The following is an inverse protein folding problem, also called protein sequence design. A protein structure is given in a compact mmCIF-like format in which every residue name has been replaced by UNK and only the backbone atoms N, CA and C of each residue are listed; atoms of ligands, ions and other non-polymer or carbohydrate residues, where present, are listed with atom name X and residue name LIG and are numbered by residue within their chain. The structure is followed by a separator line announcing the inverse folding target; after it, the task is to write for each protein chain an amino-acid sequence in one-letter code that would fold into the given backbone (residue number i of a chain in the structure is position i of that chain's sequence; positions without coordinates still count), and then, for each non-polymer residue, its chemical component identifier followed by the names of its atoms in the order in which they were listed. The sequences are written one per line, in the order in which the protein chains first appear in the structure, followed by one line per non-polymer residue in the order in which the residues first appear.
data_IF_852923746921
#
_entry.id   IF_852923746921
#
_cell.length_a   1.000
_cell.length_b   1.000
_cell.length_c   1.000
_cell.angle_alpha   90.00
_cell.angle_beta   90.00
_cell.angle_gamma   90.00
#
_symmetry.space_group_name_H-M   'P 1'
#
loop_
_entity.id
_entity.type
_entity.pdbx_description
1 polymer ?
#
# COMPACT_ATOMS: atom_id res chain seq x y z
N UNK A 1 33.94 -33.29 -6.76
CA UNK A 1 33.51 -32.05 -7.04
C UNK A 1 32.38 -31.83 -8.05
N UNK A 2 31.46 -31.67 -7.56
CA UNK A 2 29.99 -31.81 -7.76
C UNK A 2 29.42 -30.24 -8.05
N UNK A 3 29.62 -29.75 -9.18
CA UNK A 3 29.26 -28.65 -9.58
C UNK A 3 27.67 -27.99 -8.95
N UNK A 4 28.00 -26.97 -8.09
CA UNK A 4 26.28 -26.76 -7.59
C UNK A 4 26.27 -25.37 -8.59
N UNK A 5 25.28 -25.92 -9.52
CA UNK A 5 24.93 -25.13 -10.44
C UNK A 5 23.60 -24.36 -9.42
N UNK A 6 24.32 -23.16 -8.58
CA UNK A 6 22.89 -22.14 -8.20
C UNK A 6 22.44 -21.67 -9.29
N UNK A 7 21.07 -21.70 -9.26
CA UNK A 7 19.95 -20.81 -10.23
C UNK A 7 19.86 -19.69 -10.24
N UNK A 8 21.12 -18.98 -11.30
CA UNK A 8 21.25 -17.59 -10.95
C UNK A 8 20.33 -16.25 -12.08
N UNK A 9 18.80 -17.25 -10.99
CA UNK A 9 17.70 -16.02 -11.51
C UNK A 9 17.71 -14.87 -10.11
N UNK A 10 17.30 -13.65 -10.70
CA UNK A 10 16.94 -12.53 -9.98
C UNK A 10 15.59 -12.82 -8.53
N UNK A 11 16.79 -12.60 -7.52
CA UNK A 11 15.77 -12.61 -5.54
C UNK A 11 14.63 -11.64 -6.33
N UNK A 12 13.17 -12.22 -5.87
CA UNK A 12 12.22 -11.44 -6.20
C UNK A 12 12.12 -10.44 -4.72
N UNK A 13 11.76 -9.21 -4.66
CA UNK A 13 11.30 -8.03 -3.85
C UNK A 13 10.59 -8.10 -2.82
N UNK A 14 9.44 -8.73 -3.64
CA UNK A 14 8.42 -9.69 -2.74
C UNK A 14 7.84 -10.62 -3.44
N UNK A 15 7.76 -11.40 -1.95
CA UNK A 15 7.92 -12.95 -2.03
C UNK A 15 6.38 -13.37 -2.30
N UNK A 16 5.85 -12.52 -1.77
CA UNK A 16 4.08 -12.54 -2.09
C UNK A 16 3.48 -12.32 -4.01
N UNK A 17 4.42 -11.87 -4.82
CA UNK A 17 3.93 -11.18 -6.36
C UNK A 17 4.21 -12.38 -7.02
N UNK A 18 3.65 -13.29 -7.82
CA UNK A 18 4.13 -13.67 -8.64
C UNK A 18 4.11 -12.50 -9.99
N UNK A 19 5.41 -12.54 -10.74
CA UNK A 19 5.49 -11.61 -11.75
C UNK A 19 5.95 -11.73 -13.02
N UNK A 20 5.59 -13.28 -13.37
CA UNK A 20 5.18 -14.10 -14.77
C UNK A 20 3.87 -14.98 -14.69
N UNK A 21 3.25 -15.17 -15.58
CA UNK A 21 2.58 -15.56 -15.85
C UNK A 21 3.24 -17.46 -15.22
N UNK A 22 2.11 -18.36 -14.33
CA UNK A 22 2.67 -19.78 -14.44
C UNK A 22 2.30 -20.33 -15.61
N UNK A 23 2.75 -21.26 -15.75
CA UNK A 23 2.78 -22.11 -17.21
C UNK A 23 1.00 -22.68 -16.80
N UNK A 24 0.51 -23.15 -17.87
CA UNK A 24 -0.69 -23.47 -18.05
C UNK A 24 -1.61 -25.03 -17.23
N UNK A 25 -0.68 -25.54 -16.16
CA UNK A 25 -0.80 -26.77 -15.67
C UNK A 25 -1.66 -26.20 -14.06
N UNK A 26 -1.94 -24.78 -13.66
CA UNK A 26 -2.43 -23.79 -12.66
C UNK A 26 -3.73 -24.31 -12.94
N UNK A 27 -4.27 -25.04 -14.10
CA UNK A 27 -5.48 -24.76 -14.46
C UNK A 27 -6.94 -25.74 -13.88
N UNK A 28 -6.59 -26.33 -12.84
CA UNK A 28 -7.49 -27.53 -12.33
C UNK A 28 -7.98 -27.54 -10.94
N UNK A 29 -7.45 -26.30 -9.96
CA UNK A 29 -7.43 -26.51 -8.52
C UNK A 29 -8.36 -25.51 -7.99
N UNK A 30 -8.56 -24.36 -8.38
CA UNK A 30 -8.82 -23.56 -7.95
C UNK A 30 -10.90 -23.20 -7.84
N UNK A 31 -11.48 -23.11 -7.10
CA UNK A 31 -12.67 -22.45 -7.02
C UNK A 31 -13.47 -21.57 -7.91
N UNK A 32 -12.59 -20.31 -7.66
CA UNK A 32 -12.39 -19.09 -8.60
C UNK A 32 -11.42 -18.90 -9.73
N UNK A 33 -11.99 -19.84 -10.91
CA UNK A 33 -10.91 -19.57 -11.99
C UNK A 33 -10.90 -18.50 -12.29
N UNK A 34 -11.78 -17.42 -12.46
CA UNK A 34 -12.13 -15.96 -13.13
C UNK A 34 -10.97 -15.16 -12.31
N UNK A 35 -10.08 -15.69 -11.47
CA UNK A 35 -9.30 -14.53 -10.57
C UNK A 35 -8.42 -15.05 -10.94
N UNK A 36 -8.00 -16.12 -11.62
CA UNK A 36 -6.64 -16.25 -12.14
C UNK A 36 -5.78 -15.01 -12.77
N UNK A 37 -4.46 -14.86 -12.24
CA UNK A 37 -4.05 -14.09 -12.61
C UNK A 37 -4.13 -13.46 -14.45
N UNK A 38 -4.19 -12.82 -14.73
CA UNK A 38 -4.14 -11.71 -15.88
C UNK A 38 -3.04 -10.91 -16.45
N UNK A 39 -2.34 -11.33 -17.09
CA UNK A 39 -0.73 -10.29 -17.23
C UNK A 39 -1.18 -9.28 -18.94
N UNK A 40 -2.27 -9.40 -19.13
CA UNK A 40 -2.55 -8.22 -20.85
C UNK A 40 -1.56 -7.43 -20.33
N UNK A 41 -1.36 -6.79 -21.71
CA UNK A 41 -0.62 -5.88 -21.81
C UNK A 41 -1.16 -4.89 -22.17
N UNK A 42 -1.38 -3.83 -21.36
CA UNK A 42 -2.27 -2.90 -21.09
C UNK A 42 -1.34 -1.66 -20.56
N UNK A 43 -1.51 -0.44 -20.73
CA UNK A 43 -0.79 0.94 -20.39
C UNK A 43 -1.70 1.81 -19.40
N UNK A 44 -1.31 2.06 -18.10
CA UNK A 44 -1.92 3.73 -17.44
C UNK A 44 -1.28 4.62 -17.85
N UNK A 45 -1.71 5.76 -17.87
CA UNK A 45 -1.60 7.11 -17.73
C UNK A 45 -0.88 7.21 -16.20
N UNK A 46 0.41 7.70 -15.99
CA UNK A 46 0.30 8.41 -14.78
C UNK A 46 -0.83 8.54 -13.98
N UNK A 47 -1.23 9.13 -12.42
CA UNK A 47 -2.40 9.44 -11.55
C UNK A 47 -2.12 10.94 -12.03
N UNK A 48 -3.40 11.79 -12.53
CA UNK A 48 -3.08 12.77 -12.16
C UNK A 48 -4.31 13.15 -10.91
N UNK A 49 -4.29 13.95 -10.06
CA UNK A 49 -4.87 14.45 -8.94
C UNK A 49 -6.58 15.05 -9.20
N UNK A 50 -6.90 14.19 -8.35
CA UNK A 50 -8.74 14.66 -8.74
C UNK A 50 -9.02 14.47 -7.63
N UNK A 51 -10.25 14.97 -7.42
CA UNK A 51 -11.31 15.50 -6.05
C UNK A 51 -11.82 14.67 -5.75
N UNK A 52 -11.35 14.36 -4.47
CA UNK A 52 -11.59 12.97 -3.33
C UNK A 52 -12.64 13.52 -2.09
N UNK A 53 -13.78 12.93 -1.78
CA UNK A 53 -14.50 13.26 -0.88
C UNK A 53 -14.71 12.03 0.27
N UNK A 54 -13.76 11.67 1.45
CA UNK A 54 -13.88 10.93 2.40
C UNK A 54 -15.16 10.21 2.49
N UNK A 55 -15.84 9.33 2.17
CA UNK A 55 -17.13 8.63 2.81
C UNK A 55 -17.41 8.97 4.26
N UNK A 56 -16.25 8.64 4.96
CA UNK A 56 -16.05 8.48 6.79
C UNK A 56 -16.63 9.58 7.17
N UNK A 57 -16.58 10.95 6.71
CA UNK A 57 -17.14 12.29 6.60
C UNK A 57 -18.29 12.78 6.55
N UNK A 58 -19.21 11.85 6.29
CA UNK A 58 -20.62 11.93 5.80
C UNK A 58 -21.23 11.49 7.18
N UNK A 59 -20.58 10.48 8.15
CA UNK A 59 -21.25 10.28 9.19
C UNK A 59 -21.68 11.12 10.19
N UNK A 60 -22.91 11.36 10.80
CA UNK A 60 -23.17 12.23 11.98
C UNK A 60 -23.32 11.29 12.90
N UNK A 61 -23.70 10.49 13.17
CA UNK A 61 -24.08 9.28 14.29
C UNK A 61 -23.04 8.48 15.04
N UNK A 62 -22.26 8.72 15.84
CA UNK A 62 -21.11 7.41 15.89
C UNK A 62 -21.61 6.07 16.36
N UNK A 63 -23.04 6.08 16.61
CA UNK A 63 -23.21 4.80 16.65
C UNK A 63 -24.12 3.71 16.09
N UNK A 64 -23.23 4.27 14.68
CA UNK A 64 -23.35 3.90 13.54
C UNK A 64 -24.45 2.91 13.12
N UNK A 65 -25.98 3.33 13.40
CA UNK A 65 -27.23 2.64 13.34
C UNK A 65 -27.32 1.85 11.89
N UNK A 66 -26.92 1.73 10.74
CA UNK A 66 -27.22 1.52 9.39
C UNK A 66 -26.37 0.79 9.40
N UNK A 67 -25.23 0.40 10.10
CA UNK A 67 -24.12 -0.54 9.24
C UNK A 67 -24.22 -1.49 10.98
N UNK A 68 -24.23 -0.99 12.43
CA UNK A 68 -24.79 -1.90 13.53
C UNK A 68 -26.19 -2.22 14.19
N UNK A 69 -26.61 -3.13 13.12
CA UNK A 69 -28.01 -3.84 12.94
C UNK A 69 -27.71 -4.61 14.55
N UNK A 70 -29.01 -5.38 15.04
CA UNK A 70 -29.19 -6.18 15.70
C UNK A 70 -28.06 -7.32 16.42
N UNK A 71 -27.95 -7.89 15.02
CA UNK A 71 -27.45 -9.26 14.78
C UNK A 71 -25.75 -8.88 14.17
N UNK A 72 -25.57 -7.60 14.15
CA UNK A 72 -24.17 -7.60 14.28
C UNK A 72 -23.48 -7.53 15.59
N UNK A 73 -22.11 -8.74 15.65
CA UNK A 73 -21.55 -8.92 16.28
C UNK A 73 -19.91 -8.16 16.26
N UNK A 74 -19.18 -7.14 17.14
CA UNK A 74 -17.92 -6.50 17.03
C UNK A 74 -16.79 -7.11 18.14
N UNK A 75 -16.03 -7.66 17.23
CA UNK A 75 -15.03 -8.48 18.27
C UNK A 75 -13.57 -7.47 17.90
N UNK A 76 -13.16 -6.51 19.17
CA UNK A 76 -11.68 -6.26 19.38
C UNK A 76 -10.88 -7.51 18.94
N UNK A 77 -9.74 -7.18 17.90
CA UNK A 77 -8.47 -7.67 18.22
C UNK A 77 -7.26 -7.60 18.91
N UNK A 78 -7.34 -5.81 19.08
CA UNK A 78 -6.77 -5.23 20.15
C UNK A 78 -7.03 -3.73 20.13
N UNK A 79 -6.53 -3.40 21.23
CA UNK A 79 -7.68 -2.30 21.96
C UNK A 79 -7.75 -0.68 21.21
N UNK A 80 -6.88 -0.41 20.58
CA UNK A 80 -6.80 0.46 18.96
C UNK A 80 -7.15 0.33 17.94
N UNK A 81 -6.27 -1.13 17.72
CA UNK A 81 -6.51 -1.78 16.09
C UNK A 81 -7.26 -3.20 15.64
N UNK A 82 -7.72 -3.22 14.76
CA UNK A 82 -8.21 -4.67 14.13
C UNK A 82 -9.93 -4.58 15.07
N UNK A 83 -10.59 -5.13 14.11
CA UNK A 83 -12.04 -5.58 14.51
C UNK A 83 -12.53 -6.49 13.65
N UNK A 84 -13.15 -7.83 14.21
CA UNK A 84 -13.87 -8.95 13.41
C UNK A 84 -15.10 -8.09 13.62
N UNK A 85 -15.97 -8.29 12.27
CA UNK A 85 -17.39 -7.65 12.15
C UNK A 85 -17.88 -8.60 11.47
N UNK A 86 -18.74 -9.34 12.70
CA UNK A 86 -19.73 -10.45 12.32
C UNK A 86 -21.25 -10.43 12.22
N UNK A 87 -21.78 -11.06 11.04
CA UNK A 87 -22.49 -10.53 10.80
C UNK A 87 -23.24 -9.31 9.60
N UNK A 88 -22.32 -8.71 9.36
CA UNK A 88 -22.32 -7.74 8.47
C UNK A 88 -21.87 -8.65 7.10
N UNK A 89 -23.14 -8.47 5.83
CA UNK A 89 -22.78 -8.72 5.01
C UNK A 89 -22.23 -7.89 3.66
N UNK A 90 -21.29 -7.36 3.02
CA UNK A 90 -20.76 -6.09 2.25
C UNK A 90 -21.51 -5.57 1.14
N UNK A 91 -22.32 -7.08 0.41
CA UNK A 91 -22.52 -7.17 -0.76
C UNK A 91 -24.29 -6.31 -0.66
N UNK A 92 -24.61 -6.31 0.84
CA UNK A 92 -26.24 -5.76 1.11
C UNK A 92 -26.39 -4.18 1.31
N UNK A 93 -24.73 -4.04 2.15
CA UNK A 93 -24.90 -2.58 2.57
C UNK A 93 -25.34 -1.57 1.62
N UNK A 94 -26.07 -0.47 2.08
CA UNK A 94 -26.92 0.97 1.95
C UNK A 94 -25.54 1.89 1.87
N UNK A 95 -25.83 3.13 1.05
CA UNK A 95 -25.10 4.04 1.00
C UNK A 95 -24.49 4.38 2.08
N UNK A 96 -25.48 5.01 2.96
CA UNK A 96 -25.31 5.03 4.93
C UNK A 96 -24.57 4.08 5.47
N UNK A 97 -24.76 3.01 5.04
CA UNK A 97 -24.00 2.00 5.60
C UNK A 97 -22.51 1.89 5.26
N UNK A 98 -22.37 1.89 3.80
CA UNK A 98 -20.83 2.34 3.53
C UNK A 98 -20.42 3.23 4.09
N UNK A 99 -21.02 4.39 3.87
CA UNK A 99 -20.21 5.94 4.98
C UNK A 99 -19.81 5.14 6.60
N UNK A 100 -20.77 4.87 7.27
CA UNK A 100 -20.71 4.06 8.55
C UNK A 100 -19.37 2.68 8.51
N UNK A 101 -19.41 2.30 7.69
CA UNK A 101 -18.14 1.46 7.38
C UNK A 101 -16.63 2.01 7.08
N UNK A 102 -17.28 3.27 6.16
CA UNK A 102 -15.97 3.71 5.57
C UNK A 102 -15.33 4.66 7.32
N UNK A 103 -15.92 5.11 8.05
CA UNK A 103 -15.74 5.72 9.53
C UNK A 103 -15.54 4.67 10.53
N UNK A 104 -15.73 3.57 10.58
CA UNK A 104 -15.46 2.16 11.54
C UNK A 104 -14.25 1.81 11.23
N UNK A 105 -13.66 1.73 9.79
CA UNK A 105 -12.53 1.60 9.24
C UNK A 105 -11.70 2.53 9.53
N UNK A 106 -12.25 3.88 9.42
CA UNK A 106 -11.30 5.13 9.83
C UNK A 106 -10.78 4.60 11.61
N UNK A 107 -11.51 4.55 12.52
CA UNK A 107 -11.82 4.53 13.80
C UNK A 107 -10.88 2.90 14.12
N UNK A 108 -10.87 1.75 13.87
CA UNK A 108 -10.69 0.75 13.99
C UNK A 108 -8.97 0.70 13.10
N UNK A 109 -9.09 0.87 11.92
CA UNK A 109 -7.82 1.00 10.88
C UNK A 109 -8.17 -0.55 9.84
N UNK A 110 -8.47 -1.66 10.76
CA UNK A 110 -8.62 -2.03 9.95
C UNK A 110 -9.39 -3.55 10.64
N UNK A 111 -10.83 -3.73 9.84
CA UNK A 111 -12.12 -4.74 9.95
C UNK A 111 -12.00 -6.05 9.33
N UNK A 112 -12.16 -6.85 9.54
CA UNK A 112 -12.24 -8.10 9.04
C UNK A 112 -13.31 -8.74 9.07
N UNK A 113 -13.77 -9.18 8.60
CA UNK A 113 -15.61 -9.44 7.97
C UNK A 113 -15.40 -11.07 7.30
N UNK A 114 -15.74 -11.90 8.14
CA UNK A 114 -15.92 -13.33 8.07
C UNK A 114 -17.00 -13.51 7.02
N UNK A 115 -17.01 -14.86 6.13
CA UNK A 115 -18.23 -15.49 5.40
C UNK A 115 -19.10 -14.34 4.77
N UNK A 116 -18.18 -13.96 3.75
CA UNK A 116 -18.77 -12.91 2.49
C UNK A 116 -19.19 -13.18 1.55
N UNK A 117 -20.60 -13.05 1.27
CA UNK A 117 -21.24 -13.40 -0.04
C UNK A 117 -21.28 -12.94 -1.06
N UNK A 118 -20.45 -11.58 -0.90
CA UNK A 118 -19.54 -10.34 -1.76
C UNK A 118 -18.61 -11.36 -2.49
N UNK A 119 -17.50 -11.92 -1.99
CA UNK A 119 -16.09 -13.61 -2.66
C UNK A 119 -17.30 -13.86 -4.12
N UNK A 120 -18.83 -14.43 -3.58
CA UNK A 120 -19.00 -15.18 -4.21
C UNK A 120 -20.14 -14.73 -5.77
N UNK A 121 -20.52 -12.76 -5.02
CA UNK A 121 -21.04 -12.57 -6.50
C UNK A 121 -19.90 -12.11 -7.93
N UNK A 122 -18.66 -12.14 -7.04
CA UNK A 122 -17.59 -11.85 -8.31
C UNK A 122 -17.25 -11.06 -8.61
N UNK A 123 -15.98 -10.82 -9.23
CA UNK A 123 -14.97 -9.56 -9.90
C UNK A 123 -15.68 -8.10 -9.87
N UNK A 124 -17.38 -8.31 -10.86
CA UNK A 124 -18.04 -6.67 -11.08
C UNK A 124 -18.79 -6.26 -10.11
N UNK A 125 -18.33 -6.92 -8.86
CA UNK A 125 -19.90 -6.53 -7.62
C UNK A 125 -18.57 -6.29 -6.30
N UNK A 126 -17.60 -6.66 -6.42
CA UNK A 126 -16.29 -6.22 -5.60
C UNK A 126 -16.05 -4.67 -6.54
N UNK A 127 -15.84 -4.81 -7.68
CA UNK A 127 -15.39 -3.66 -8.21
C UNK A 127 -16.11 -2.38 -7.73
N UNK A 128 -17.46 -2.44 -8.12
CA UNK A 128 -18.40 -1.95 -7.59
C UNK A 128 -18.47 -1.42 -6.19
N UNK A 129 -18.50 -1.61 -5.58
CA UNK A 129 -18.38 -1.72 -4.11
C UNK A 129 -16.98 -1.02 -3.55
N UNK A 130 -15.86 -1.22 -4.23
CA UNK A 130 -14.88 -0.57 -4.06
C UNK A 130 -14.92 0.76 -4.58
N UNK A 131 -15.58 1.22 -5.77
CA UNK A 131 -15.12 2.35 -6.33
C UNK A 131 -16.49 2.99 -5.47
N UNK A 132 -17.45 2.88 -4.84
CA UNK A 132 -18.12 3.75 -3.42
C UNK A 132 -16.81 4.65 -2.81
N UNK A 133 -15.52 3.58 -2.40
CA UNK A 133 -14.83 4.29 -1.63
C UNK A 133 -13.79 5.28 -1.86
N UNK A 134 -13.89 5.63 -3.47
CA UNK A 134 -12.82 6.52 -3.93
C UNK A 134 -12.27 5.53 -5.67
N UNK A 135 -11.67 6.38 -6.34
CA UNK A 135 -11.25 5.54 -7.81
C UNK A 135 -10.42 4.63 -7.27
N UNK A 136 -10.53 3.55 -8.42
CA UNK A 136 -9.73 2.30 -8.05
C UNK A 136 -8.13 2.85 -8.73
N UNK A 137 -7.24 2.26 -7.98
CA UNK A 137 -6.12 1.94 -8.55
C UNK A 137 -5.53 1.17 -9.34
N UNK A 138 -5.04 1.01 -10.38
CA UNK A 138 -4.20 0.15 -11.38
C UNK A 138 -2.89 -0.22 -11.02
N UNK A 139 -2.82 -1.32 -10.48
CA UNK A 139 -1.20 -2.07 -10.50
C UNK A 139 -0.32 -2.20 -11.67
N UNK A 140 1.33 -1.69 -11.35
CA UNK A 140 1.82 -1.60 -12.44
C UNK A 140 2.17 -2.91 -13.30
N UNK A 141 2.70 -3.69 -12.38
CA UNK A 141 3.50 -5.22 -12.45
C UNK A 141 2.71 -6.57 -12.11
N UNK A 142 1.59 -6.53 -11.23
CA UNK A 142 0.50 -7.55 -11.07
C UNK A 142 -0.28 -8.32 -11.76
N UNK A 143 -0.95 -9.68 -11.69
CA UNK A 143 -1.99 -9.80 -12.30
C UNK A 143 -3.41 -9.82 -11.97
N UNK A 144 -3.94 -9.21 -12.75
CA UNK A 144 -5.31 -8.48 -12.49
C UNK A 144 -6.30 -9.72 -12.93
N UNK A 145 -7.85 -9.19 -12.70
CA UNK A 145 -8.68 -10.23 -13.33
C UNK A 145 -9.25 -9.39 -14.42
N UNK A 146 -9.36 -10.62 -15.77
CA UNK A 146 -10.11 -10.11 -17.03
C UNK A 146 -10.98 -9.34 -16.91
N UNK A 147 -11.27 -8.15 -17.42
CA UNK A 147 -11.54 -7.33 -17.52
C UNK A 147 -12.05 -6.33 -16.44
N UNK A 148 -11.38 -6.43 -15.41
CA UNK A 148 -11.33 -5.90 -14.12
C UNK A 148 -10.08 -5.62 -13.84
N UNK A 149 -9.03 -4.29 -14.73
CA UNK A 149 -7.60 -3.97 -14.29
C UNK A 149 -7.27 -3.18 -12.95
N UNK A 150 -8.43 -3.00 -12.00
CA UNK A 150 -8.36 -2.79 -10.46
C UNK A 150 -8.10 -3.59 -9.74
N UNK A 151 -8.34 -4.82 -10.76
CA UNK A 151 -7.63 -6.12 -9.55
C UNK A 151 -6.20 -6.59 -9.16
N UNK A 152 -5.57 -6.38 -8.36
CA UNK A 152 -4.30 -6.96 -7.82
C UNK A 152 -4.47 -8.36 -7.25
N UNK A 153 -4.00 -9.40 -8.08
CA UNK A 153 -4.00 -10.91 -7.49
C UNK A 153 -3.04 -11.47 -7.36
N UNK A 154 -3.17 -12.04 -5.58
CA UNK A 154 -2.06 -12.55 -5.19
C UNK A 154 -2.17 -14.14 -5.11
N UNK A 155 -1.60 -14.86 -5.94
CA UNK A 155 -1.66 -16.49 -6.21
C UNK A 155 -0.44 -16.83 -5.89
N UNK A 156 -0.16 -18.18 -5.10
CA UNK A 156 0.50 -18.67 -4.70
C UNK A 156 0.41 -20.34 -4.74
N UNK A 157 0.77 -21.01 -5.60
CA UNK A 157 0.93 -22.37 -5.02
C UNK A 157 2.21 -23.32 -5.77
N UNK A 158 2.79 -23.92 -4.73
CA UNK A 158 3.99 -25.11 -4.99
C UNK A 158 5.04 -23.92 -5.28
N UNK A 159 5.24 -22.85 -5.12
CA UNK A 159 6.66 -22.10 -5.58
C UNK A 159 7.95 -22.14 -4.65
N UNK A 160 8.63 -23.50 -4.83
CA UNK A 160 9.76 -24.04 -3.45
C UNK A 160 10.47 -23.27 -4.15
N UNK A 161 11.32 -23.31 -4.77
CA UNK A 161 12.11 -22.78 -5.39
C UNK A 161 12.76 -21.11 -5.35
N UNK A 162 11.37 -20.35 -5.95
CA UNK A 162 11.55 -19.19 -5.57
C UNK A 162 11.61 -19.05 -3.94
N UNK A 163 10.74 -19.81 -2.68
CA UNK A 163 10.77 -19.61 -1.16
C UNK A 163 12.45 -19.65 -1.35
N UNK A 164 13.02 -20.61 -1.49
CA UNK A 164 14.27 -21.16 -1.10
C UNK A 164 15.29 -19.84 -1.59
N UNK A 165 15.27 -19.20 -2.84
CA UNK A 165 16.07 -18.38 -3.25
C UNK A 165 15.71 -17.25 -2.51
N UNK A 166 14.64 -17.03 -1.99
CA UNK A 166 14.31 -15.76 -1.25
C UNK A 166 14.75 -15.60 -0.08
N UNK A 167 15.15 -16.89 0.38
CA UNK A 167 15.06 -17.31 2.10
C UNK A 167 16.88 -17.85 1.89
N UNK A 168 17.33 -18.20 0.77
CA UNK A 168 19.20 -17.46 0.79
C UNK A 168 19.61 -16.14 0.92
N UNK A 169 18.61 -15.08 0.69
CA UNK A 169 19.25 -13.82 1.33
C UNK A 169 18.44 -13.07 1.79
N UNK A 170 17.39 -13.63 2.89
CA UNK A 170 16.24 -13.25 3.75
C UNK A 170 16.53 -13.99 4.82
N UNK A 171 16.30 -13.66 6.03
CA UNK A 171 15.94 -13.62 6.96
C UNK A 171 14.71 -14.13 7.59
N UNK A 172 13.79 -13.47 6.82
CA UNK A 172 12.11 -13.40 6.51
C UNK A 172 11.60 -12.70 5.76
N UNK A 173 10.58 -13.18 5.51
CA UNK A 173 9.08 -12.89 4.53
C UNK A 173 8.66 -11.54 4.49
N UNK A 174 8.97 -10.83 5.97
CA UNK A 174 8.11 -9.63 6.15
C UNK A 174 8.22 -8.63 5.60
N UNK A 175 7.56 -7.46 5.14
CA UNK A 175 7.71 -6.99 4.26
C UNK A 175 6.74 -5.78 4.80
N UNK A 176 6.95 -4.50 5.72
CA UNK A 176 6.40 -3.55 6.22
C UNK A 176 6.08 -2.63 5.62
N UNK A 177 4.96 -2.52 4.84
CA UNK A 177 4.70 -1.37 4.06
C UNK A 177 3.05 -0.43 3.81
N UNK A 178 2.78 0.56 3.63
CA UNK A 178 1.56 1.01 3.05
C UNK A 178 1.83 0.69 1.43
N UNK A 179 0.42 0.31 0.88
CA UNK A 179 0.18 -0.02 -0.57
C UNK A 179 0.26 1.62 -1.41
N UNK A 180 1.20 1.58 -2.32
CA UNK A 180 0.96 2.12 -3.50
C UNK A 180 1.85 3.91 -3.12
N UNK A 181 2.22 4.04 -2.03
CA UNK A 181 2.98 5.09 -1.64
C UNK A 181 3.53 6.10 -2.28
N UNK A 182 4.11 5.99 -3.36
CA UNK A 182 4.62 6.40 -4.77
C UNK A 182 3.51 6.86 -4.99
N UNK A 183 1.90 6.93 -5.15
CA UNK A 183 1.55 7.83 -5.93
C UNK A 183 0.81 9.00 -5.19
N UNK A 184 0.87 9.90 -6.14
CA UNK A 184 0.36 11.75 -5.62
C UNK A 184 -0.73 11.47 -5.02
N UNK A 185 -1.65 10.72 -4.75
CA UNK A 185 -2.79 10.50 -3.91
C UNK A 185 -3.09 8.56 -4.11
N UNK A 186 -2.30 7.94 -2.88
CA UNK A 186 -2.14 6.44 -2.26
C UNK A 186 -3.44 6.11 -1.94
N UNK A 187 -3.78 4.99 -1.77
CA UNK A 187 -4.65 4.33 -1.42
C UNK A 187 -5.54 4.71 -0.06
N UNK A 188 -6.25 5.05 -0.06
CA UNK A 188 -7.38 5.14 1.62
C UNK A 188 -7.78 4.23 2.14
N UNK A 189 -8.78 3.51 1.41
CA UNK A 189 -9.61 1.81 1.59
C UNK A 189 -8.72 1.01 0.34
N UNK A 190 -8.53 -0.27 1.29
CA UNK A 190 -7.73 -0.91 0.80
C UNK A 190 -8.54 -2.34 1.20
N UNK A 191 -8.78 -3.31 0.42
CA UNK A 191 -9.84 -4.64 0.60
C UNK A 191 -8.94 -5.60 0.00
N UNK A 192 -8.87 -6.85 1.00
CA UNK A 192 -8.21 -7.79 0.78
C UNK A 192 -9.50 -9.10 0.72
N UNK A 193 -9.47 -9.77 -0.34
CA UNK A 193 -10.62 -11.01 -0.50
C UNK A 193 -10.40 -12.40 -0.23
N UNK A 194 -9.90 -13.23 0.42
CA UNK A 194 -9.72 -14.46 0.80
C UNK A 194 -10.85 -15.43 -0.66
N UNK A 195 -9.89 -15.99 -1.27
CA UNK A 195 -10.91 -16.93 -2.60
C UNK A 195 -10.59 -18.26 -1.73
N UNK A 196 -9.30 -18.62 -1.87
CA UNK A 196 -9.04 -19.64 -1.21
C UNK A 196 -7.67 -19.61 -0.12
N UNK A 197 -6.89 -20.49 0.35
CA UNK A 197 -6.07 -20.65 1.07
C UNK A 197 -5.46 -21.64 2.12
N UNK A 198 -5.15 -21.66 2.68
CA UNK A 198 -4.13 -22.80 3.76
C UNK A 198 -5.06 -22.90 5.12
N UNK A 199 -5.61 -24.05 5.59
CA UNK A 199 -5.87 -23.83 6.86
C UNK A 199 -5.21 -23.28 8.17
N UNK A 200 -4.01 -23.02 7.97
CA UNK A 200 -3.12 -22.70 8.90
C UNK A 200 -1.90 -22.15 8.30
N UNK A 201 -1.60 -20.69 8.85
CA UNK A 201 -0.69 -19.66 7.85
C UNK A 201 -1.38 -19.12 7.20
N UNK A 202 -0.22 -17.91 6.60
CA UNK A 202 -0.51 -16.91 5.38
C UNK A 202 -1.26 -15.77 6.04
N UNK A 203 -1.46 -15.44 7.33
CA UNK A 203 -1.75 -14.30 8.25
C UNK A 203 -1.57 -13.27 7.79
N UNK A 204 -2.02 -11.98 7.87
CA UNK A 204 -1.84 -10.65 7.51
C UNK A 204 -1.44 -9.96 9.08
N UNK A 205 -0.22 -9.26 9.49
CA UNK A 205 0.03 -8.30 10.37
C UNK A 205 -0.20 -7.23 10.34
N UNK A 206 -1.03 -6.38 10.96
CA UNK A 206 -0.97 -5.24 10.93
C UNK A 206 -0.35 -4.41 12.29
N UNK A 207 0.08 -2.64 11.35
CA UNK A 207 0.59 -2.20 12.76
C UNK A 207 -0.02 -0.39 12.47
N UNK A 208 -0.08 -0.11 13.83
CA UNK A 208 -0.69 1.25 13.87
C UNK A 208 0.18 2.53 13.85
N UNK A 209 0.49 3.43 12.59
CA UNK A 209 1.71 3.87 12.57
C UNK A 209 0.93 5.38 13.44
N UNK A 210 -0.41 5.92 13.65
CA UNK A 210 -0.63 6.57 14.51
C UNK A 210 0.08 6.27 16.25
N UNK A 211 -0.99 5.17 16.39
CA UNK A 211 0.08 4.83 17.84
C UNK A 211 1.64 4.85 17.70
N UNK A 212 2.32 4.29 16.81
CA UNK A 212 3.39 3.94 16.87
C UNK A 212 4.36 6.29 17.26
N UNK A 213 3.69 6.57 16.11
CA UNK A 213 4.16 7.89 16.41
C UNK A 213 3.51 8.63 17.64
N UNK A 214 2.60 8.34 18.10
CA UNK A 214 2.27 8.61 19.68
C UNK A 214 3.05 8.26 20.84
N UNK A 215 3.89 7.13 20.66
CA UNK A 215 5.38 6.81 21.61
C UNK A 215 6.30 7.29 21.56
N UNK A 216 6.25 8.03 20.39
CA UNK A 216 7.60 8.58 19.78
C UNK A 216 8.22 9.74 21.07
N UNK A 217 9.33 10.48 21.28
CA UNK A 217 9.92 11.48 22.39
C UNK A 217 9.24 13.11 21.75
N UNK A 218 8.43 13.24 22.33
CA UNK A 218 8.52 15.21 21.56
C UNK A 218 9.17 15.73 21.21
N UNK A 219 10.40 15.44 21.26
CA UNK A 219 11.60 15.92 20.36
C UNK A 219 11.44 15.56 19.28
N UNK A 220 11.70 14.14 18.90
CA UNK A 220 11.67 13.30 17.59
C UNK A 220 10.39 13.53 16.91
N UNK A 221 9.17 13.39 17.69
CA UNK A 221 7.55 13.84 16.91
C UNK A 221 7.66 15.37 16.18
N UNK A 222 8.75 16.79 16.84
CA UNK A 222 9.24 17.80 16.21
C UNK A 222 9.43 17.67 15.27
N UNK A 223 10.82 16.80 15.42
CA UNK A 223 11.89 16.85 14.40
C UNK A 223 10.77 15.89 12.71
N UNK A 224 10.39 15.23 12.82
CA UNK A 224 9.77 14.16 12.20
C UNK A 224 8.31 14.95 11.41
N UNK A 225 7.60 15.57 11.94
CA UNK A 225 6.79 16.73 11.84
C UNK A 225 7.17 17.31 10.79
N UNK A 226 8.44 17.39 10.53
CA UNK A 226 8.93 18.72 9.78
C UNK A 226 9.26 18.15 8.33
N UNK A 227 9.83 16.36 8.49
CA UNK A 227 10.55 15.88 7.76
C UNK A 227 9.30 15.82 6.31
N UNK A 228 10.15 15.04 4.92
CA UNK A 228 9.57 14.57 3.54
C UNK A 228 9.87 13.23 3.28
N UNK A 229 9.56 12.63 2.59
CA UNK A 229 10.21 11.35 2.20
C UNK A 229 9.71 11.41 0.92
N UNK A 230 10.94 10.88 0.15
CA UNK A 230 10.99 10.42 -1.57
C UNK A 230 10.14 9.13 -1.83
N UNK A 231 8.62 8.99 -2.30
CA UNK A 231 8.66 7.58 -2.53
C UNK A 231 8.18 6.70 -3.88
N UNK A 232 9.07 6.51 -4.51
CA UNK A 232 9.54 5.21 -5.68
C UNK A 232 9.40 4.22 -6.01
N UNK A 233 8.54 4.16 -7.45
CA UNK A 233 8.16 2.68 -8.25
C UNK A 233 9.08 2.58 -8.43
N UNK A 234 10.16 3.11 -8.88
CA UNK A 234 11.38 2.67 -9.75
C UNK A 234 12.02 1.10 -10.24
N UNK A 235 12.34 1.09 -8.23
CA UNK A 235 13.11 -0.24 -8.26
C UNK A 235 11.78 -1.57 -8.80
N UNK A 236 10.55 -1.23 -8.28
CA UNK A 236 10.05 -2.32 -8.68
C UNK A 236 9.28 -2.55 -10.11
N UNK A 237 9.69 -1.46 -11.26
CA UNK A 237 8.90 -1.48 -12.41
C UNK A 237 10.46 -1.65 -13.08
N UNK A 238 11.41 -1.67 -12.59
CA UNK A 238 13.39 -2.37 -13.44
C UNK A 238 12.82 -3.52 -13.07
N UNK A 239 12.57 -3.81 -12.07
CA UNK A 239 12.76 -5.73 -10.95
C UNK A 239 12.05 -6.13 -11.99
N UNK A 240 10.66 -6.05 -12.01
CA UNK A 240 10.06 -6.51 -12.97
C UNK A 240 10.11 -6.78 -14.47
N UNK A 241 10.42 -5.72 -15.16
CA UNK A 241 11.28 -5.50 -16.29
C UNK A 241 12.19 -6.39 -16.31
N UNK A 242 13.20 -6.62 -15.33
CA UNK A 242 14.50 -7.33 -15.62
C UNK A 242 14.14 -9.00 -15.38
N UNK A 243 12.78 -9.17 -14.92
CA UNK A 243 12.16 -10.71 -14.65
C UNK A 243 11.42 -10.85 -16.05
N UNK A 244 11.26 -10.14 -16.83
CA UNK A 244 10.69 -10.37 -17.91
C UNK A 244 9.28 -10.23 -17.72
N UNK A 245 8.53 -9.63 -17.06
CA UNK A 245 7.06 -9.38 -16.48
C UNK A 245 6.44 -7.91 -17.06
N UNK A 246 5.49 -8.16 -17.07
CA UNK A 246 4.70 -6.81 -17.52
C UNK A 246 5.35 -5.35 -16.70
N UNK A 247 4.97 -4.45 -17.42
CA UNK A 247 5.19 -2.58 -16.84
C UNK A 247 4.13 -1.76 -17.33
N UNK A 248 3.15 -1.84 -16.59
CA UNK A 248 1.94 -1.38 -17.38
C UNK A 248 1.77 0.22 -16.94
N UNK A 249 2.65 0.60 -16.25
CA UNK A 249 2.69 2.28 -15.53
C UNK A 249 4.66 3.09 -15.67
N UNK A 250 4.47 3.85 -16.54
CA UNK A 250 5.94 4.52 -16.28
C UNK A 250 6.27 4.47 -14.21
N UNK A 251 7.18 4.97 -14.03
CA UNK A 251 8.29 4.89 -13.19
C UNK A 251 7.47 6.29 -12.43
N UNK A 252 7.06 6.38 -11.11
CA UNK A 252 6.68 7.55 -10.55
C UNK A 252 7.37 7.31 -9.43
N UNK A 253 7.84 8.99 -8.83
CA UNK A 253 8.60 9.37 -7.61
C UNK A 253 7.70 10.36 -7.15
N UNK A 254 7.37 10.11 -6.24
CA UNK A 254 6.42 11.08 -5.24
C UNK A 254 7.05 12.12 -3.98
N UNK A 255 7.59 12.90 -3.22
CA UNK A 255 7.65 13.70 -1.92
C UNK A 255 6.23 13.79 -1.22
N UNK A 256 6.20 13.02 -0.12
CA UNK A 256 5.06 12.70 0.75
C UNK A 256 6.19 13.40 2.18
N UNK A 257 4.99 13.70 3.14
CA UNK A 257 5.19 14.19 4.34
C UNK A 257 5.29 12.83 5.25
N UNK A 258 6.72 12.76 5.61
CA UNK A 258 6.98 11.93 6.54
C UNK A 258 5.86 11.38 7.44
N UNK A 259 5.43 12.29 8.14
CA UNK A 259 4.07 12.99 9.21
C UNK A 259 2.82 13.33 8.44
N UNK A 260 2.10 12.35 8.79
CA UNK A 260 0.62 13.20 7.80
C UNK A 260 -0.21 13.31 8.77
N UNK A 261 -0.83 13.86 8.47
CA UNK A 261 -2.33 14.28 9.30
C UNK A 261 -3.66 13.01 8.74
N UNK A 262 -4.15 12.48 9.72
CA UNK A 262 -5.62 11.59 9.20
C UNK A 262 -6.75 12.71 9.07
N UNK A 263 -7.45 12.28 7.69
CA UNK A 263 -8.68 13.74 7.30
C UNK A 263 -9.25 13.25 8.32
N UNK A 264 -10.13 12.01 8.85
CA UNK A 264 -11.35 11.31 9.33
C UNK A 264 -10.75 11.64 11.19
N UNK A 265 -10.12 10.87 11.27
CA UNK A 265 -9.56 10.62 12.97
C UNK A 265 -8.53 12.39 13.47
N UNK A 266 -8.06 13.16 12.68
CA UNK A 266 -7.34 13.93 12.72
C UNK A 266 -5.85 13.34 13.62
N UNK A 267 -6.10 12.07 13.19
CA UNK A 267 -4.44 11.37 13.97
C UNK A 267 -3.02 12.04 12.91
N UNK A 268 -2.09 11.82 13.57
CA UNK A 268 -0.70 12.05 13.56
C UNK A 268 -0.44 11.06 12.95
N UNK A 269 -0.18 10.18 11.79
CA UNK A 269 0.39 9.15 11.59
C UNK A 269 2.06 8.99 10.50
N UNK A 270 2.92 8.08 11.07
CA UNK A 270 4.41 7.76 10.35
C UNK A 270 3.69 7.65 8.75
N UNK A 271 4.03 8.19 8.19
CA UNK A 271 3.70 7.43 6.17
C UNK A 271 5.11 6.87 6.03
N UNK A 272 4.66 5.51 6.68
CA UNK A 272 6.48 4.60 6.02
C UNK A 272 5.82 3.41 4.97
N UNK A 273 7.00 2.91 4.17
CA UNK A 273 6.73 2.38 3.53
C UNK A 273 8.33 1.70 3.40
N UNK A 274 8.77 0.10 3.26
CA UNK A 274 9.62 -0.79 3.69
C UNK A 274 10.92 -0.61 2.09
N UNK A 275 9.73 -0.50 1.31
CA UNK A 275 10.23 -0.70 -0.11
C UNK A 275 10.72 0.71 -1.07
N UNK A 276 9.33 1.42 -0.90
CA UNK A 276 9.17 2.55 -2.08
C UNK A 276 9.94 4.04 -1.00
N UNK A 277 9.92 4.08 -0.05
CA UNK A 277 10.87 5.11 0.24
C UNK A 277 12.60 5.18 0.42
N UNK A 278 12.90 5.63 -0.73
CA UNK A 278 14.12 5.49 -1.26
C UNK A 278 14.98 6.86 -0.25
N UNK A 279 14.43 8.12 -0.08
CA UNK A 279 15.69 8.86 0.52
C UNK A 279 14.16 9.44 1.94
N UNK A 280 15.27 10.12 2.47
CA UNK A 280 14.09 11.80 3.18
C UNK A 280 15.14 12.71 3.05
N UNK A 281 13.88 13.58 2.57
CA UNK A 281 14.67 15.05 1.67
C UNK A 281 15.52 16.11 3.25
N UNK A 282 16.39 16.34 2.68
CA UNK A 282 17.42 17.58 3.64
C UNK A 282 18.06 16.47 4.03
N UNK A 283 17.82 15.33 4.49
CA UNK A 283 18.94 14.43 4.96
C UNK A 283 20.08 13.46 4.17
N UNK A 284 21.15 13.30 4.37
CA UNK A 284 22.42 12.75 4.05
C UNK A 284 21.62 11.09 3.97
N UNK A 285 22.53 10.56 3.21
CA UNK A 285 21.81 8.88 2.96
C UNK A 285 22.23 7.95 4.22
N UNK A 286 23.10 8.31 4.49
CA UNK A 286 23.63 7.87 6.20
C UNK A 286 22.10 8.37 7.06
N UNK A 287 21.96 9.00 7.56
CA UNK A 287 21.24 9.56 8.26
C UNK A 287 20.03 9.06 7.78
N UNK A 288 19.03 9.05 6.78
CA UNK A 288 18.05 8.68 5.98
C UNK A 288 18.09 7.62 6.68
N UNK A 289 19.14 6.66 6.33
CA UNK A 289 19.08 4.94 6.65
C UNK A 289 18.95 4.78 7.62
N UNK A 290 19.57 5.08 8.59
CA UNK A 290 19.53 5.33 10.20
C UNK A 290 18.36 5.31 10.48
N UNK A 291 17.64 6.28 10.18
CA UNK A 291 16.27 7.18 10.44
C UNK A 291 15.10 5.73 10.28
N UNK A 292 15.13 5.70 9.27
CA UNK A 292 14.25 4.95 8.01
C UNK A 292 14.37 3.16 8.92
N UNK A 293 15.61 2.75 9.43
CA UNK A 293 16.09 1.60 9.74
C UNK A 293 14.99 1.78 11.88
N UNK A 294 15.55 2.55 12.16
CA UNK A 294 15.15 3.31 13.60
C UNK A 294 13.33 3.03 13.39
N UNK A 295 12.89 3.69 12.43
CA UNK A 295 11.18 4.06 12.51
C UNK A 295 10.46 2.21 12.07
N UNK A 296 11.10 1.58 11.28
CA UNK A 296 10.64 0.42 10.38
C UNK A 296 11.12 -0.23 12.29
N UNK A 297 11.81 -0.41 12.72
CA UNK A 297 12.36 -1.50 14.05
C UNK A 297 10.95 -1.30 15.28
N UNK A 298 10.67 0.26 15.10
CA UNK A 298 10.11 0.72 16.12
C UNK A 298 8.41 -0.32 15.89
N UNK A 299 7.91 -0.17 14.47
CA UNK A 299 6.89 -0.87 13.79
C UNK A 299 7.06 -2.32 14.08
N UNK A 300 8.31 -3.08 13.85
CA UNK A 300 8.16 -4.13 14.19
C UNK A 300 8.34 -4.59 15.68
N UNK A 301 8.63 -4.01 16.28
CA UNK A 301 8.78 -4.17 17.70
C UNK A 301 7.75 -3.77 18.49
N UNK A 302 6.37 -2.88 17.78
CA UNK A 302 5.16 -2.68 18.60
C UNK A 302 3.89 -3.64 18.63
N UNK A 303 4.26 -5.18 18.85
CA UNK A 303 3.21 -5.83 19.14
C UNK A 303 2.34 -5.38 19.93
N UNK A 304 2.38 -4.46 21.15
CA UNK A 304 0.99 -3.96 21.70
C UNK A 304 0.29 -3.02 20.68
N UNK A 305 0.99 -2.35 19.21
CA UNK A 305 0.10 -1.83 18.32
C UNK A 305 0.18 -2.58 17.25
N UNK A 306 -0.06 -4.39 17.26
CA UNK A 306 -0.20 -4.37 15.76
C UNK A 306 -1.49 -5.63 16.20
N UNK A 307 -1.88 -5.70 14.79
CA UNK A 307 -3.10 -6.43 14.88
C UNK A 307 -2.85 -7.78 14.02
N UNK A 308 -2.88 -9.40 14.04
CA UNK A 308 -2.87 -10.23 13.51
C UNK A 308 -4.05 -10.52 12.90
N UNK A 309 -4.83 -10.63 11.60
CA UNK A 309 -5.77 -11.03 11.01
C UNK A 309 -5.64 -12.84 10.81
N UNK A 310 -6.06 -13.46 11.02
CA UNK A 310 -5.60 -15.18 10.67
C UNK A 310 -6.96 -14.91 9.54
N UNK A 311 -6.70 -15.43 8.41
CA UNK A 311 -7.33 -15.90 7.22
C UNK A 311 -8.21 -17.19 7.28
N UNK A 312 -9.25 -16.97 7.14
CA UNK A 312 -10.41 -18.16 6.96
C UNK A 312 -10.89 -17.59 5.88
N UNK A 313 -11.64 -19.40 5.21
CA UNK A 313 -12.85 -18.90 3.71
C UNK A 313 -13.40 -18.05 3.81
N UNK A 314 -13.82 -17.54 2.68
CA UNK A 314 -14.51 -16.04 2.21
C UNK A 314 -14.63 -14.87 3.08
N UNK A 315 -13.37 -14.82 3.64
CA UNK A 315 -12.85 -13.74 4.58
C UNK A 315 -12.72 -12.37 3.77
N UNK A 316 -13.13 -11.21 3.90
CA UNK A 316 -13.18 -10.09 3.36
C UNK A 316 -12.00 -9.23 4.40
N UNK A 317 -11.06 -8.57 4.30
CA UNK A 317 -10.38 -7.44 4.99
C UNK A 317 -10.39 -6.31 4.37
N UNK A 318 -10.91 -5.31 4.99
CA UNK A 318 -10.87 -4.06 4.73
C UNK A 318 -10.02 -3.40 5.92
N UNK A 319 -9.41 -1.98 5.23
CA UNK A 319 -8.46 -1.17 6.04
C UNK A 319 -7.93 0.01 5.42
N UNK A 320 -7.72 0.69 6.14
CA UNK A 320 -7.45 2.23 6.18
C UNK A 320 -6.17 2.35 5.93
N UNK A 321 -5.60 2.63 4.73
CA UNK A 321 -3.94 2.67 4.55
C UNK A 321 -3.36 3.87 4.54
N UNK A 322 -4.07 4.65 5.53
CA UNK A 322 -3.33 5.85 5.85
C UNK A 322 -3.10 5.74 7.33
N UNK A 323 -3.38 4.96 7.94
CA UNK A 323 -2.97 5.29 9.42
C UNK A 323 -2.11 3.91 10.32
N UNK A 324 -2.15 3.04 8.88
CA UNK A 324 -1.10 1.88 9.50
C UNK A 324 -0.51 1.48 8.42
N UNK A 325 0.40 0.44 8.54
CA UNK A 325 1.19 -0.36 7.65
C UNK A 325 1.20 -1.47 7.95
N UNK A 326 1.21 -2.83 6.94
CA UNK A 326 1.15 -4.01 7.11
C UNK A 326 2.51 -4.98 6.36
N UNK A 327 1.99 -6.26 6.33
CA UNK A 327 2.83 -7.07 6.15
C UNK A 327 1.97 -8.34 5.97
N UNK A 328 2.35 -8.99 4.84
CA UNK A 328 2.31 -10.75 4.22
C UNK A 328 2.79 -11.48 5.05
N UNK A 329 2.58 -12.52 5.36
CA UNK A 329 3.20 -13.79 6.19
C UNK A 329 3.45 -14.72 5.39
N UNK A 330 4.36 -15.44 5.16
CA UNK A 330 5.08 -16.36 4.36
C UNK A 330 5.14 -17.67 5.47
N UNK A 331 3.93 -18.54 5.83
CA UNK A 331 4.67 -19.02 6.89
C UNK A 331 3.90 -20.18 6.63
N UNK A 332 3.34 -20.70 5.65
CA UNK A 332 2.42 -21.44 5.04
C UNK A 332 2.77 -22.41 4.23
N UNK A 333 4.31 -23.24 4.53
CA UNK A 333 4.92 -24.42 3.93
C UNK A 333 4.35 -25.66 4.05
N UNK A 334 4.13 -26.46 3.46
CA UNK A 334 4.26 -28.06 3.36
C UNK A 334 5.72 -28.42 3.79
N UNK A 335 5.25 -29.84 4.23
CA UNK A 335 6.76 -30.49 4.72
C UNK A 335 7.82 -30.26 3.59
N UNK A 336 7.94 -30.54 2.09
CA UNK A 336 8.49 -30.48 1.27
C UNK A 336 8.99 -28.74 0.91
N UNK A 337 8.75 -27.90 1.70
CA UNK A 337 8.92 -25.84 2.28
C UNK A 337 8.25 -25.41 0.94
N UNK A 338 7.28 -26.09 0.01
CA UNK A 338 6.64 -25.28 -1.26
C UNK A 338 5.82 -24.68 -0.30
N UNK A 339 5.59 -23.48 -0.64
CA UNK A 339 3.92 -22.75 -0.40
C UNK A 339 2.52 -23.30 -1.28
N UNK A 340 1.87 -23.87 0.31
CA UNK A 340 0.58 -24.09 -0.03
C UNK A 340 -0.45 -22.97 -0.48
N UNK A 341 -1.16 -23.96 -1.38
CA UNK A 341 -2.48 -22.47 -2.14
C UNK A 341 -2.92 -21.64 -1.13
N UNK A 342 -2.69 -20.32 -1.77
CA UNK A 342 -3.07 -18.84 -0.77
C UNK A 342 -3.62 -18.27 -2.49
N UNK A 343 -4.99 -17.55 -2.50
CA UNK A 343 -5.48 -17.17 -3.17
C UNK A 343 -6.14 -16.27 -2.76
N UNK A 344 -5.48 -14.52 -3.16
CA UNK A 344 -6.09 -13.60 -2.77
C UNK A 344 -6.57 -12.66 -3.80
N UNK A 345 -7.45 -11.54 -3.85
CA UNK A 345 -7.79 -10.68 -4.55
C UNK A 345 -7.19 -8.96 -3.65
N UNK A 346 -6.62 -8.37 -4.40
CA UNK A 346 -7.17 -6.82 -3.92
C UNK A 346 -7.48 -5.79 -4.77
N UNK A 347 -8.14 -5.18 -4.06
CA UNK A 347 -9.15 -3.91 -4.33
C UNK A 347 -8.41 -2.73 -4.13
N UNK A 348 -8.31 -1.37 -4.40
CA UNK A 348 -7.43 -0.59 -3.09
C UNK A 348 -8.30 0.52 -4.25
N UNK A 349 -9.22 1.46 -3.72
CA UNK A 349 -9.75 3.11 -3.49
C UNK A 349 -8.13 3.92 -3.13
N UNK A 350 -8.10 5.12 -4.15
CA UNK A 350 -7.09 5.93 -3.86
C UNK A 350 -8.08 7.21 -3.11
N UNK A 351 -7.62 7.71 -2.49
CA UNK A 351 -8.04 8.90 -1.57
C UNK A 351 -7.22 10.31 -1.55
N UNK A 352 -7.30 10.79 -0.44
CA UNK A 352 -6.93 12.09 -0.60
C UNK A 352 -5.50 12.28 -0.92
N UNK A 353 -4.79 13.56 -1.42
CA UNK A 353 -2.97 13.67 -0.89
C UNK A 353 -2.79 13.83 0.56
N UNK A 354 -1.91 12.97 0.71
CA UNK A 354 -1.56 13.66 2.17
C UNK A 354 -1.14 14.80 2.82
N UNK A 355 -1.74 14.79 3.79
CA UNK A 355 -1.63 16.23 4.61
C UNK A 355 -0.44 16.20 5.45
N UNK A 356 0.37 17.54 5.23
CA UNK A 356 1.51 17.41 6.22
C UNK A 356 1.06 17.97 7.46
N UNK A 357 2.08 17.20 8.56
CA UNK A 357 1.67 18.80 10.15
C UNK A 357 1.87 20.10 9.82
N UNK A 358 3.42 19.92 9.23
CA UNK A 358 3.60 21.75 8.57
C UNK A 358 3.61 21.73 7.29
N UNK A 359 3.48 23.07 6.95
CA UNK A 359 3.31 23.02 5.37
C UNK A 359 4.88 23.22 5.08
N UNK A 360 5.17 22.71 3.79
CA UNK A 360 5.95 22.67 3.05
C UNK A 360 7.01 24.05 3.32
N UNK A 361 7.80 24.69 3.24
CA UNK A 361 8.43 25.89 3.25
C UNK A 361 8.94 25.75 1.79
N UNK A 362 7.99 26.91 1.12
CA UNK A 362 8.37 26.95 -0.66
C UNK A 362 9.83 27.37 -0.85
N UNK A 363 10.53 26.49 -1.22
CA UNK A 363 12.30 26.70 -1.49
C UNK A 363 12.60 27.46 -3.06
N UNK A 364 12.55 28.89 -2.13
CA UNK A 364 12.50 30.08 -2.86
C UNK A 364 14.11 29.71 -4.07
N UNK A 365 13.83 29.15 -4.67
CA UNK A 365 15.06 29.14 -5.86
C UNK A 365 15.17 30.41 -6.28
N UNK A 366 15.91 31.26 -5.61
CA UNK A 366 16.84 32.28 -5.99
C UNK A 366 17.51 31.36 -7.41
N UNK A 367 17.45 31.08 -8.47
CA UNK A 367 18.27 31.11 -9.63
C UNK A 367 19.18 32.45 -9.16
N UNK A 368 20.39 32.11 -9.19
CA UNK A 368 21.27 32.83 -9.24
C UNK A 368 22.29 33.04 -10.69
N UNK A 369 20.91 33.42 -11.50
CA UNK A 369 22.06 33.72 -13.05
C UNK A 369 23.32 34.73 -12.76
N UNK A 370 24.53 34.02 -13.13
CA UNK A 370 25.48 34.38 -13.34
C UNK A 370 25.41 35.35 -14.70
N UNK A 371 25.28 36.78 -14.34
CA UNK A 371 25.56 37.28 -15.91
C UNK A 371 27.17 37.79 -15.98
N UNK A 372 27.41 36.36 -16.50
CA UNK A 372 29.10 36.80 -17.35
C UNK A 372 28.05 37.87 -18.32
N UNK A 373 28.79 39.09 -17.91
CA UNK A 373 28.60 40.27 -19.26
C UNK A 373 30.23 40.24 -19.84
N UNK A 374 30.52 40.10 -20.56
CA UNK A 374 31.90 40.16 -21.39
C UNK A 374 31.91 41.60 -22.24
N UNK A 375 33.03 42.33 -21.46
CA UNK A 375 33.18 43.61 -22.01
C UNK A 375 33.19 43.44 -24.02
N UNK A 376 32.17 44.22 -24.76
CA UNK A 376 32.21 44.69 -25.67
C UNK A 376 32.35 45.98 -26.37
N UNK A 377 33.00 46.75 -26.15
CA UNK A 377 32.64 48.19 -26.91
C UNK A 377 32.77 48.04 -28.05
N UNK A 378 31.60 48.56 -28.60
CA UNK A 378 31.02 49.29 -29.74
C UNK A 378 30.35 50.49 -29.55
N UNK A 379 30.30 51.60 -29.97
CA UNK A 379 29.46 52.46 -30.64
C UNK A 379 28.51 53.94 -29.93
N UNK A 380 29.13 54.71 -30.32
CA UNK A 380 28.52 56.18 -31.13
C UNK A 380 26.83 56.95 -30.41
N UNK A 381 27.58 58.07 -29.88
CA UNK A 381 26.79 59.19 -30.66
C UNK A 381 25.22 59.42 -29.38
N UNK A 382 25.74 60.77 -28.80
CA UNK A 382 24.35 62.01 -28.89
C UNK A 382 24.79 62.91 -27.62
N UNK A 383 25.24 63.75 -28.03
CA UNK A 383 25.12 65.70 -27.48
C UNK A 383 24.07 65.61 -26.70
N UNK A 384 24.61 66.64 -25.76
CA UNK A 384 23.63 67.91 -25.01
C UNK A 384 24.60 68.28 -23.38
N UNK A 385 25.21 69.19 -23.75
CA UNK A 385 25.28 70.26 -23.48
C UNK A 385 24.90 71.10 -22.03
N UNK A 386 25.74 71.68 -21.62
CA UNK A 386 25.41 73.06 -20.24
C UNK A 386 24.94 72.42 -18.65
N UNK A 387 26.46 72.90 -18.00
CA UNK A 387 26.50 74.13 -18.02
C UNK A 387 28.10 74.00 -16.93
#
# INVERSE_FOLDING_TARGET
MSDSNGSGGPISYDINLPYVSEGTDASQSTRYPEYMPNFDKIHFDPLKPFDFEDPALRVQDDSLPNLLTADVKLTPIQPRIGTVAEGVQLHSLSDKAKDELAYLIAKRKVVAFPNQDLIDAGPAAQQEFMEYFGKLNYQPVSGTVRGHPGFHIIHRDGNKEDIARFMEARLTSCLWHQDVSYEIQPPGYVMLGLLDGPEVGGDTVFASTGEAYRRLSPMLRTFLDSCSTLHSSSKMIAHAKALGGIARKDPVDTVHPLVRVHPVTGERCLFLNGEFVTKIVGLKEAESKMLMEFLLNHMMMGHDFQARVRWAPKTIVMFDNRSMIHSAIVDYLDDDGAAQLRHIFRLCAMAEKPIPVVEPQQQNGKATSGTNSANGMNGTNGMNSTK
#
